data_IF_728247953141
#
_entry.id   IF_728247953141
#
_cell.length_a   1.000
_cell.length_b   1.000
_cell.length_c   1.000
_cell.angle_alpha   90.00
_cell.angle_beta   90.00
_cell.angle_gamma   90.00
#
_symmetry.space_group_name_H-M   'P 1'
#
loop_
_entity.id
_entity.type
_entity.pdbx_description
1 polymer ?
#
# COMPACT_ATOMS: atom_id res chain seq x y z
N UNK A 1 6.00 27.11 21.45
CA UNK A 1 4.27 27.65 22.25
C UNK A 1 2.98 27.24 21.15
N UNK A 2 3.63 26.35 20.41
CA UNK A 2 2.76 26.10 19.08
C UNK A 2 2.32 24.91 19.26
N UNK A 3 1.48 24.00 20.06
CA UNK A 3 1.43 22.95 20.31
C UNK A 3 -0.78 22.98 20.58
N UNK A 4 -1.48 23.46 20.17
CA UNK A 4 -2.89 24.23 21.32
C UNK A 4 -4.02 23.88 19.92
N UNK A 5 -3.57 23.76 18.34
CA UNK A 5 -4.55 24.28 17.91
C UNK A 5 -5.07 22.70 16.70
N UNK A 6 -4.59 21.72 16.51
CA UNK A 6 -5.06 20.87 16.11
C UNK A 6 -5.87 19.53 16.97
N UNK A 7 -5.60 19.51 18.10
CA UNK A 7 -6.16 18.71 19.19
C UNK A 7 -7.81 19.36 19.33
N UNK A 8 -8.59 20.12 19.13
CA UNK A 8 -10.12 20.43 18.59
C UNK A 8 -10.67 20.31 17.96
N UNK A 9 -9.89 20.58 16.20
CA UNK A 9 -10.22 19.63 14.95
C UNK A 9 -10.43 18.83 15.02
N UNK A 10 -9.51 17.69 15.53
CA UNK A 10 -10.01 15.96 15.62
C UNK A 10 -11.21 15.69 16.30
N UNK A 11 -11.38 16.60 17.49
CA UNK A 11 -12.55 16.15 18.24
C UNK A 11 -14.15 16.25 17.72
N UNK A 12 -14.39 17.14 17.33
CA UNK A 12 -15.23 17.93 15.50
C UNK A 12 -16.01 16.48 14.64
N UNK A 13 -15.08 15.27 14.61
CA UNK A 13 -15.47 14.22 13.49
C UNK A 13 -16.17 12.73 14.35
N UNK A 14 -15.78 12.89 15.20
CA UNK A 14 -15.98 11.62 16.15
C UNK A 14 -17.41 11.43 16.87
N UNK A 15 -18.32 12.68 15.88
CA UNK A 15 -19.86 12.33 16.61
C UNK A 15 -20.63 12.28 15.74
N UNK A 16 -20.62 11.83 14.14
CA UNK A 16 -21.49 12.22 13.39
C UNK A 16 -21.76 10.67 12.17
N UNK A 17 -21.73 9.49 13.05
CA UNK A 17 -22.17 8.29 12.63
C UNK A 17 -23.03 7.47 13.51
N UNK A 18 -24.25 7.90 13.95
CA UNK A 18 -25.69 7.23 14.53
C UNK A 18 -26.74 7.57 13.79
N UNK A 19 -26.98 7.03 12.75
CA UNK A 19 -28.93 6.68 12.65
C UNK A 19 -28.91 6.17 10.98
N UNK A 20 -29.55 5.26 10.78
CA UNK A 20 -30.26 4.63 9.72
C UNK A 20 -29.59 3.54 9.09
N UNK A 21 -29.68 2.14 8.59
CA UNK A 21 -31.18 1.66 8.80
C UNK A 21 -31.19 1.47 6.98
N UNK A 22 -31.65 -0.30 6.92
CA UNK A 22 -32.37 -0.77 5.94
C UNK A 22 -31.46 -1.86 5.68
N UNK A 23 -31.83 -3.75 5.76
CA UNK A 23 -31.56 -4.31 5.47
C UNK A 23 -31.41 -4.80 3.80
N UNK A 24 -30.05 -5.77 4.05
CA UNK A 24 -29.37 -6.28 2.70
C UNK A 24 -29.84 -7.86 1.86
N UNK A 25 -30.41 -8.46 1.35
CA UNK A 25 -31.13 -9.44 1.27
C UNK A 25 -29.48 -10.22 0.49
N UNK A 26 -29.48 -11.56 1.83
CA UNK A 26 -28.55 -12.09 0.96
C UNK A 26 -28.41 -12.67 -0.11
N UNK A 27 -27.57 -13.13 -0.86
CA UNK A 27 -27.43 -14.19 -2.11
C UNK A 27 -27.07 -15.44 -2.05
N UNK A 28 -27.82 -16.60 -1.35
CA UNK A 28 -27.53 -17.35 -1.72
C UNK A 28 -26.86 -18.14 -3.27
N UNK A 29 -26.05 -18.37 -3.97
CA UNK A 29 -25.03 -17.98 -4.98
C UNK A 29 -24.06 -19.46 -4.65
N UNK A 30 -25.09 -20.61 -4.36
CA UNK A 30 -23.86 -22.04 -5.18
C UNK A 30 -23.69 -22.03 -5.91
N UNK A 31 -22.53 -21.22 -6.73
CA UNK A 31 -22.53 -21.23 -7.93
C UNK A 31 -20.69 -21.11 -7.92
N UNK A 32 -20.04 -21.90 -8.41
CA UNK A 32 -18.51 -21.82 -8.28
C UNK A 32 -18.21 -20.90 -9.03
N UNK A 33 -18.19 -19.52 -7.59
CA UNK A 33 -17.63 -18.09 -8.69
C UNK A 33 -15.99 -18.44 -9.31
N UNK A 34 -16.13 -17.64 -10.65
CA UNK A 34 -15.16 -17.33 -11.17
C UNK A 34 -13.77 -16.69 -9.71
N UNK A 35 -12.89 -18.22 -10.07
CA UNK A 35 -11.76 -17.58 -9.30
C UNK A 35 -10.93 -16.66 -9.71
N UNK A 36 -10.42 -15.46 -9.08
CA UNK A 36 -10.02 -14.39 -9.98
C UNK A 36 -9.12 -14.87 -10.51
N UNK A 37 -8.60 -15.32 -11.42
CA UNK A 37 -7.09 -15.25 -11.68
C UNK A 37 -5.89 -14.17 -11.23
N UNK A 38 -5.07 -14.81 -10.11
CA UNK A 38 -4.79 -13.96 -9.58
C UNK A 38 -3.65 -13.09 -10.68
N UNK A 39 -4.56 -11.60 -10.61
CA UNK A 39 -3.47 -10.73 -10.92
C UNK A 39 -2.15 -10.44 -10.33
N UNK A 40 -1.15 -10.77 -11.42
CA UNK A 40 0.54 -10.57 -10.69
C UNK A 40 0.46 -9.83 -9.94
N UNK A 41 0.49 -9.81 -8.47
CA UNK A 41 0.65 -8.50 -8.25
C UNK A 41 2.17 -7.71 -8.16
N UNK A 42 2.12 -6.68 -8.02
CA UNK A 42 3.28 -5.93 -8.32
C UNK A 42 4.51 -5.61 -7.64
N UNK A 43 5.90 -6.17 -7.61
CA UNK A 43 6.77 -6.43 -7.15
C UNK A 43 7.60 -5.04 -6.13
N UNK A 44 7.07 -5.36 -4.89
CA UNK A 44 7.19 -4.19 -4.17
C UNK A 44 8.67 -3.89 -3.52
N UNK A 45 9.66 -2.71 -4.62
CA UNK A 45 10.93 -2.78 -4.04
C UNK A 45 11.05 -1.93 -3.30
N UNK A 46 12.09 -1.76 -2.21
CA UNK A 46 11.99 -0.55 -1.16
C UNK A 46 13.72 -0.04 -1.26
N UNK A 47 13.95 0.63 -1.68
CA UNK A 47 15.20 1.10 -2.22
C UNK A 47 15.82 2.60 -1.71
N UNK A 48 17.51 2.78 -0.93
CA UNK A 48 17.80 3.52 -0.72
C UNK A 48 17.63 4.78 -1.59
N UNK A 49 17.26 6.37 -1.25
CA UNK A 49 17.53 7.21 -1.87
C UNK A 49 18.43 7.80 -3.04
N UNK A 50 20.12 6.89 -2.95
CA UNK A 50 20.86 6.88 -3.31
C UNK A 50 20.59 6.68 -4.43
N UNK A 51 19.86 5.59 -4.97
CA UNK A 51 19.67 4.51 -6.12
C UNK A 51 18.75 5.05 -7.10
N UNK A 52 17.82 6.15 -6.56
CA UNK A 52 16.77 7.01 -7.36
C UNK A 52 17.58 7.24 -8.70
N UNK A 53 18.74 7.38 -9.39
CA UNK A 53 19.36 7.33 -10.18
C UNK A 53 19.33 6.35 -11.51
N UNK A 54 19.22 5.12 -10.67
CA UNK A 54 19.74 4.24 -11.42
C UNK A 54 18.30 2.88 -11.37
N UNK A 55 17.64 3.02 -10.39
CA UNK A 55 16.54 2.35 -10.16
C UNK A 55 15.52 2.34 -11.07
N UNK A 56 14.86 3.42 -11.87
CA UNK A 56 13.51 3.39 -12.13
C UNK A 56 13.93 2.68 -14.00
N UNK A 57 15.20 3.15 -14.38
CA UNK A 57 15.67 2.89 -15.65
C UNK A 57 15.85 1.02 -15.78
N UNK A 58 16.67 0.87 -14.66
CA UNK A 58 16.69 -0.57 -14.11
C UNK A 58 15.11 -1.89 -13.82
N UNK A 59 14.70 -1.42 -13.48
CA UNK A 59 12.86 -1.20 -12.89
C UNK A 59 11.63 -1.26 -14.37
N UNK A 60 12.61 -0.40 -15.68
CA UNK A 60 11.25 -0.29 -16.72
C UNK A 60 12.38 -1.72 -17.59
N UNK A 61 13.58 -1.94 -17.77
CA UNK A 61 14.29 -2.96 -18.29
C UNK A 61 13.60 -4.43 -17.87
N UNK A 62 13.92 -4.43 -16.40
CA UNK A 62 13.63 -6.12 -16.12
C UNK A 62 12.06 -6.32 -16.23
N UNK A 63 10.74 -5.05 -15.96
CA UNK A 63 9.14 -5.22 -16.57
C UNK A 63 9.39 -5.36 -18.10
N UNK A 64 10.25 -4.76 -18.51
CA UNK A 64 9.88 -5.08 -20.19
C UNK A 64 10.16 -7.07 -20.56
N UNK A 65 11.54 -7.46 -19.32
CA UNK A 65 11.45 -9.13 -19.68
C UNK A 65 11.10 -9.65 -18.89
N UNK A 66 10.89 -9.55 -17.90
CA UNK A 66 9.70 -10.58 -17.16
C UNK A 66 8.67 -10.57 -16.86
N UNK A 67 8.03 -9.35 -17.82
CA UNK A 67 6.48 -8.92 -17.69
C UNK A 67 5.85 -8.25 -16.26
N UNK A 68 7.11 -8.35 -15.39
CA UNK A 68 6.44 -7.98 -13.82
C UNK A 68 6.76 -6.68 -13.41
N UNK A 69 5.04 -6.22 -12.94
CA UNK A 69 4.94 -4.71 -12.55
C UNK A 69 6.21 -4.71 -11.34
N UNK A 70 6.65 -3.44 -11.30
CA UNK A 70 7.69 -3.01 -10.05
C UNK A 70 7.17 -1.87 -9.71
N UNK A 71 6.92 -2.01 -8.11
CA UNK A 71 6.82 -0.63 -7.31
C UNK A 71 7.91 -0.57 -6.34
N UNK A 72 8.30 0.97 -7.15
CA UNK A 72 9.59 1.37 -5.89
C UNK A 72 9.21 2.15 -5.09
N UNK A 73 9.46 1.88 -3.80
CA UNK A 73 9.93 2.88 -2.96
C UNK A 73 11.18 3.21 -2.22
N UNK A 74 11.29 4.89 -2.24
CA UNK A 74 12.73 5.09 -1.90
C UNK A 74 12.49 5.48 -0.82
N UNK A 75 13.61 5.78 -0.15
CA UNK A 75 13.66 6.54 1.39
C UNK A 75 15.05 6.32 1.93
N UNK A 76 15.19 6.79 3.15
CA UNK A 76 16.53 6.74 4.11
C UNK A 76 16.11 5.15 4.20
N UNK A 77 17.49 4.45 4.12
CA UNK A 77 17.67 2.57 4.26
C UNK A 77 17.71 2.98 5.86
N UNK A 78 17.71 3.15 6.73
CA UNK A 78 17.28 3.16 7.98
C UNK A 78 16.07 2.86 8.49
N UNK A 79 15.19 3.76 7.53
CA UNK A 79 13.54 4.17 7.85
C UNK A 79 13.30 3.35 7.10
N UNK A 80 13.05 2.34 5.72
CA UNK A 80 13.12 1.76 4.98
C UNK A 80 13.26 0.19 5.53
N UNK A 81 14.06 -0.04 6.41
CA UNK A 81 14.90 -1.37 7.02
C UNK A 81 13.78 -1.25 8.35
N UNK A 82 13.41 -0.02 9.05
CA UNK A 82 12.64 0.01 10.43
C UNK A 82 11.07 -1.08 9.61
N UNK A 83 10.30 0.01 8.87
CA UNK A 83 9.68 -0.20 8.36
C UNK A 83 9.23 -1.71 7.91
N UNK A 84 10.34 -2.17 7.44
CA UNK A 84 10.62 -3.75 6.71
C UNK A 84 10.50 -4.32 8.37
N UNK A 85 11.18 -4.37 9.28
CA UNK A 85 10.87 -4.92 10.30
C UNK A 85 9.51 -4.80 10.86
N UNK A 86 8.79 -3.78 10.91
CA UNK A 86 7.18 -3.50 11.16
C UNK A 86 6.45 -4.07 10.29
N UNK A 87 6.90 -5.04 9.18
CA UNK A 87 5.95 -6.28 8.64
C UNK A 87 5.29 -5.28 7.32
N UNK A 88 5.43 -4.16 7.00
CA UNK A 88 5.32 -3.41 5.83
C UNK A 88 5.84 -4.50 4.52
N UNK A 89 4.90 -4.51 3.51
CA UNK A 89 5.31 -5.66 2.72
C UNK A 89 6.10 -5.45 1.32
N UNK A 90 6.92 -5.00 1.37
CA UNK A 90 8.02 -5.21 0.69
C UNK A 90 8.67 -6.62 0.46
N UNK A 91 9.18 -6.50 -1.11
CA UNK A 91 9.81 -8.15 -1.42
C UNK A 91 11.23 -7.98 -1.50
N UNK A 92 11.62 -6.91 -1.78
CA UNK A 92 13.10 -6.44 -2.16
C UNK A 92 13.64 -5.12 -1.51
N UNK A 93 14.40 -5.21 -1.00
CA UNK A 93 15.07 -4.22 0.15
C UNK A 93 16.60 -4.05 -0.60
N UNK A 94 17.09 -2.73 -0.88
CA UNK A 94 17.93 -2.55 -1.58
C UNK A 94 18.82 -1.45 -1.05
#
# INVERSE_FOLDING_TARGET
MIYRDHALRRWLWMTALLACGCGVPKPAADAPAPTPSKAAEPLRVAAASDLQAVLPELAKRFTAVTKAEVSLTFGASGQLAEQLKEGAPFDVFL
#
